data_IF_521790243313
#
_entry.id   IF_521790243313
#
_cell.length_a   1.000
_cell.length_b   1.000
_cell.length_c   1.000
_cell.angle_alpha   90.00
_cell.angle_beta   90.00
_cell.angle_gamma   90.00
#
_symmetry.space_group_name_H-M   'P 1'
#
loop_
_entity.id
_entity.type
_entity.pdbx_description
1 polymer ?
#
# COMPACT_ATOMS: atom_id res chain seq x y z
N UNK A 1 -20.90 3.56 18.46
CA UNK A 1 -19.60 4.06 19.14
C UNK A 1 -19.62 2.26 19.44
N UNK A 2 -18.12 1.64 19.12
CA UNK A 2 -17.59 0.62 19.16
C UNK A 2 -17.26 0.37 21.38
N UNK A 3 -17.38 -0.34 21.67
CA UNK A 3 -17.05 -0.50 23.22
C UNK A 3 -15.69 -0.63 23.15
N UNK A 4 -15.44 -0.94 24.58
CA UNK A 4 -13.75 -0.83 24.91
C UNK A 4 -13.43 -2.58 24.11
N UNK A 5 -14.16 -3.34 25.25
CA UNK A 5 -14.36 -4.79 25.09
C UNK A 5 -14.24 -5.30 23.79
N UNK A 6 -15.09 -4.38 22.67
CA UNK A 6 -15.23 -5.20 20.91
C UNK A 6 -13.86 -4.48 20.36
N UNK A 7 -13.93 -3.38 20.69
CA UNK A 7 -12.00 -2.53 20.04
C UNK A 7 -11.09 -3.60 21.11
N UNK A 8 -11.32 -3.88 21.59
CA UNK A 8 -9.84 -4.80 22.55
C UNK A 8 -9.75 -6.24 21.55
N UNK A 9 -11.52 -6.77 21.11
CA UNK A 9 -11.04 -8.29 20.01
C UNK A 9 -10.66 -8.05 18.88
N UNK A 10 -11.26 -6.47 18.30
CA UNK A 10 -11.00 -5.80 16.74
C UNK A 10 -9.70 -6.02 16.98
N UNK A 11 -8.49 -5.16 17.80
CA UNK A 11 -7.52 -4.55 18.55
C UNK A 11 -6.71 -6.17 17.73
N UNK A 12 -7.08 -7.42 18.89
CA UNK A 12 -6.25 -8.34 18.82
C UNK A 12 -6.36 -8.78 17.34
N UNK A 13 -7.36 -9.12 17.12
CA UNK A 13 -7.82 -9.79 15.52
C UNK A 13 -7.29 -9.19 14.72
N UNK A 14 -7.33 -7.86 14.64
CA UNK A 14 -6.10 -7.56 13.58
C UNK A 14 -4.86 -7.68 13.39
N UNK A 15 -4.18 -7.60 14.42
CA UNK A 15 -2.30 -7.86 14.68
C UNK A 15 -2.73 -9.43 14.55
N UNK A 16 -3.61 -10.66 14.78
CA UNK A 16 -3.08 -11.94 14.60
C UNK A 16 -3.19 -12.42 13.28
N UNK A 17 -4.41 -12.01 12.89
CA UNK A 17 -5.23 -12.17 11.58
C UNK A 17 -4.21 -10.99 10.44
N UNK A 18 -4.15 -9.98 10.78
CA UNK A 18 -3.49 -9.53 9.74
C UNK A 18 -4.21 -8.43 8.76
N UNK A 19 -5.57 -9.12 8.07
CA UNK A 19 -6.74 -8.72 7.55
C UNK A 19 -8.22 -9.29 8.40
N UNK A 20 -8.60 -8.08 8.51
CA UNK A 20 -10.11 -8.67 9.32
C UNK A 20 -11.45 -7.68 8.78
N UNK A 21 -12.16 -8.54 7.83
CA UNK A 21 -13.29 -7.51 7.15
C UNK A 21 -14.59 -7.81 8.49
N UNK A 22 -14.90 -6.69 8.28
CA UNK A 22 -16.33 -6.22 9.67
C UNK A 22 -17.57 -6.34 8.43
N UNK A 23 -18.16 -6.84 8.53
CA UNK A 23 -19.64 -6.81 7.49
C UNK A 23 -20.26 -5.98 8.12
N UNK A 24 -20.07 -4.47 7.65
CA UNK A 24 -21.08 -3.16 7.80
C UNK A 24 -22.19 -2.81 7.37
N UNK A 25 -21.86 -1.87 7.00
CA UNK A 25 -22.96 -0.70 5.86
C UNK A 25 -21.85 0.13 5.06
N UNK A 26 -22.43 0.48 3.89
CA UNK A 26 -21.79 1.05 2.83
C UNK A 26 -22.29 2.40 3.74
N UNK A 27 -23.58 2.85 4.23
CA UNK A 27 -23.52 4.20 5.03
C UNK A 27 -22.69 4.51 6.28
N UNK A 28 -21.94 3.56 7.03
CA UNK A 28 -21.40 4.06 7.82
C UNK A 28 -20.59 5.49 7.86
N UNK A 29 -20.92 6.38 8.81
CA UNK A 29 -19.99 7.51 8.37
C UNK A 29 -18.62 7.94 8.50
N UNK A 30 -18.15 8.44 7.79
CA UNK A 30 -16.84 9.40 7.67
C UNK A 30 -16.49 9.13 9.11
N UNK A 31 -17.19 9.60 10.18
CA UNK A 31 -16.65 9.81 11.21
C UNK A 31 -16.36 8.74 12.21
N UNK A 32 -17.34 7.72 12.12
CA UNK A 32 -16.94 6.44 12.69
C UNK A 32 -16.01 5.58 12.51
N UNK A 33 -16.00 5.55 10.54
CA UNK A 33 -14.46 5.16 10.20
C UNK A 33 -13.27 5.70 10.86
N UNK A 34 -12.86 6.77 10.38
CA UNK A 34 -12.25 7.88 11.48
C UNK A 34 -11.82 7.22 12.90
N UNK A 35 -12.49 7.18 13.74
CA UNK A 35 -12.53 7.36 15.05
C UNK A 35 -12.53 5.83 15.44
N UNK A 36 -12.87 4.74 14.52
CA UNK A 36 -12.60 2.99 14.90
C UNK A 36 -11.04 2.80 14.49
N UNK A 37 -10.36 3.76 13.61
CA UNK A 37 -9.19 3.51 13.14
C UNK A 37 -8.40 4.10 13.94
N UNK A 38 -8.53 5.06 14.30
CA UNK A 38 -7.64 6.70 15.17
C UNK A 38 -7.54 5.65 16.40
N UNK A 39 -8.62 4.77 16.89
CA UNK A 39 -8.30 4.06 18.26
C UNK A 39 -6.94 3.32 18.32
N UNK A 40 -6.74 3.14 16.96
CA UNK A 40 -5.44 2.04 17.42
C UNK A 40 -3.76 3.17 17.38
N UNK A 41 -4.31 3.94 17.17
CA UNK A 41 -3.09 5.36 17.60
C UNK A 41 -3.89 6.66 17.70
N UNK A 42 -3.96 6.71 19.11
CA UNK A 42 -5.06 7.53 19.46
C UNK A 42 -4.49 8.91 20.03
N UNK A 43 -3.05 9.15 19.37
CA UNK A 43 -2.43 10.40 19.07
C UNK A 43 -1.86 10.65 17.48
N UNK A 44 -2.40 10.21 16.85
CA UNK A 44 -2.42 10.12 14.98
C UNK A 44 -3.34 11.54 14.77
N UNK A 45 -3.19 12.38 14.03
CA UNK A 45 -4.25 13.32 13.57
C UNK A 45 -4.28 13.17 12.27
N UNK A 46 -3.01 13.40 11.33
CA UNK A 46 -2.67 13.98 10.22
C UNK A 46 -3.10 12.36 8.95
N UNK A 47 -3.59 12.83 8.30
CA UNK A 47 -3.41 11.79 7.21
C UNK A 47 -2.28 11.14 6.92
N UNK A 48 -1.81 9.67 6.78
CA UNK A 48 -0.45 9.15 6.23
C UNK A 48 0.50 9.41 5.38
N UNK A 49 -0.19 10.04 4.00
CA UNK A 49 0.05 10.64 3.29
C UNK A 49 0.85 12.16 3.05
N UNK A 50 0.35 13.08 4.55
CA UNK A 50 0.48 14.37 4.56
C UNK A 50 -1.14 14.85 3.40
N UNK A 51 -0.59 16.54 3.83
CA UNK A 51 -1.54 17.11 3.00
C UNK A 51 -1.60 16.83 0.67
N UNK A 52 -2.49 16.34 0.73
CA UNK A 52 -2.98 16.33 -1.11
C UNK A 52 -3.28 17.58 -1.94
N UNK A 53 -2.88 18.77 -1.46
CA UNK A 53 -3.56 20.12 -2.21
C UNK A 53 -1.98 20.84 -2.26
N UNK A 54 -0.72 20.75 -1.93
CA UNK A 54 -0.01 21.33 -2.67
C UNK A 54 0.85 21.12 -3.34
N UNK A 55 1.21 22.36 -4.41
CA UNK A 55 1.99 22.15 -5.72
C UNK A 55 2.62 20.83 -5.97
N UNK A 56 3.40 20.44 -4.91
CA UNK A 56 4.33 19.09 -5.29
C UNK A 56 3.47 17.87 -4.83
N UNK A 57 2.48 18.17 -4.79
CA UNK A 57 1.34 16.90 -4.47
C UNK A 57 1.00 16.62 -6.02
N UNK A 58 0.69 17.24 -6.42
CA UNK A 58 0.23 17.42 -8.20
C UNK A 58 1.10 16.75 -8.96
N UNK A 59 2.34 16.74 -8.65
CA UNK A 59 3.74 16.09 -9.06
C UNK A 59 3.28 14.65 -8.51
N UNK A 60 3.19 14.00 -7.44
CA UNK A 60 3.45 12.58 -6.57
C UNK A 60 2.29 11.61 -7.79
N UNK A 61 2.62 10.65 -7.75
CA UNK A 61 1.87 9.59 -8.50
C UNK A 61 1.00 9.18 -7.95
N UNK A 62 0.63 9.65 -6.53
CA UNK A 62 -0.61 9.19 -6.01
C UNK A 62 -1.87 10.24 -6.08
N UNK A 63 -1.73 11.64 -6.86
CA UNK A 63 -2.75 12.63 -6.85
C UNK A 63 -3.89 12.40 -7.73
N UNK A 64 -3.38 11.70 -8.35
CA UNK A 64 -5.05 11.24 -9.70
C UNK A 64 -5.89 10.01 -8.72
N UNK A 65 -5.01 9.79 -7.90
CA UNK A 65 -6.51 8.52 -7.57
C UNK A 65 -7.40 9.02 -6.13
N UNK A 66 -6.89 10.14 -5.51
CA UNK A 66 -7.41 10.01 -3.93
C UNK A 66 -8.25 11.64 -4.22
N UNK A 67 -9.38 11.60 -3.70
CA UNK A 67 -10.11 12.75 -3.11
C UNK A 67 -9.93 12.85 -1.43
N UNK A 68 -10.15 14.19 -0.90
CA UNK A 68 -10.19 14.30 0.22
C UNK A 68 -11.48 14.55 0.58
N UNK A 69 -12.36 13.93 2.10
CA UNK A 69 -13.56 14.50 2.16
C UNK A 69 -13.55 15.81 2.66
N UNK A 70 -14.10 16.46 3.04
CA UNK A 70 -13.88 18.36 3.15
C UNK A 70 -13.82 17.82 4.76
N UNK A 71 -14.90 17.46 5.37
CA UNK A 71 -15.07 17.73 6.77
C UNK A 71 -14.64 16.65 7.52
N UNK A 72 -13.71 15.62 7.57
CA UNK A 72 -12.94 14.84 8.04
C UNK A 72 -11.87 14.50 6.65
N UNK A 73 -10.64 15.30 6.54
CA UNK A 73 -9.49 15.27 5.90
C UNK A 73 -9.02 13.55 5.37
N UNK A 74 -8.53 13.25 6.66
CA UNK A 74 -8.16 11.78 7.35
C UNK A 74 -8.60 10.57 6.40
N UNK A 75 -9.98 10.59 5.79
CA UNK A 75 -10.67 10.18 5.04
C UNK A 75 -10.53 10.05 3.43
N UNK A 76 -9.90 9.70 3.07
CA UNK A 76 -9.92 9.87 1.52
C UNK A 76 -11.33 8.77 0.94
N UNK A 77 -11.55 9.81 -0.40
CA UNK A 77 -12.58 9.11 -1.34
C UNK A 77 -11.63 8.11 -2.87
N UNK A 78 -11.46 7.47 -2.93
CA UNK A 78 -11.46 6.20 -4.21
C UNK A 78 -11.90 5.63 -4.86
N UNK A 79 -11.65 5.00 -6.30
CA UNK A 79 -12.68 4.69 -6.74
C UNK A 79 -12.29 4.74 -8.39
N UNK A 80 -13.79 4.10 -9.02
CA UNK A 80 -13.28 4.53 -10.40
C UNK A 80 -14.87 4.83 -11.07
N UNK A 81 -14.81 6.50 -12.40
CA UNK A 81 -16.12 6.64 -12.72
C UNK A 81 -16.69 7.96 -11.88
N UNK A 82 -17.49 8.03 -13.42
CA UNK A 82 -18.41 9.14 -12.07
C UNK A 82 -19.23 9.19 -10.96
N UNK A 83 -19.21 10.09 -10.14
CA UNK A 83 -19.99 10.07 -8.65
C UNK A 83 -20.85 11.32 -9.09
N UNK A 84 -21.82 11.79 -9.09
CA UNK A 84 -22.38 12.76 -9.54
C UNK A 84 -22.34 13.92 -7.63
N UNK A 85 -22.47 13.39 -6.42
CA UNK A 85 -22.02 13.75 -5.35
C UNK A 85 -21.61 12.98 -4.10
N UNK A 86 -20.68 12.83 -2.96
CA UNK A 86 -20.24 11.70 -2.17
C UNK A 86 -19.73 12.74 -1.01
N UNK A 87 -20.48 13.36 0.24
CA UNK A 87 -19.67 13.50 1.68
C UNK A 87 -19.29 15.00 1.30
N UNK A 88 -20.47 15.90 0.36
CA UNK A 88 -19.65 17.00 0.34
C UNK A 88 -19.38 17.50 -0.89
N UNK A 89 -18.67 16.87 -1.61
CA UNK A 89 -17.97 17.07 -2.99
C UNK A 89 -19.24 16.47 -4.11
N UNK A 90 -18.87 17.14 -5.29
CA UNK A 90 -19.70 17.14 -5.94
C UNK A 90 -19.08 16.78 -7.69
N UNK A 91 -19.70 16.01 -8.22
CA UNK A 91 -19.17 15.89 -9.69
C UNK A 91 -17.75 15.40 -9.77
N UNK A 92 -17.54 13.97 -8.45
CA UNK A 92 -16.24 13.25 -9.06
C UNK A 92 -16.11 12.53 -9.95
N UNK A 93 -15.17 12.60 -10.46
CA UNK A 93 -14.26 11.55 -11.64
C UNK A 93 -13.37 10.84 -11.01
N UNK A 94 -13.69 9.60 -10.07
CA UNK A 94 -12.58 8.68 -9.71
C UNK A 94 -11.92 7.98 -10.81
N UNK A 95 -10.48 7.68 -10.54
CA UNK A 95 -9.51 7.31 -11.29
C UNK A 95 -9.28 6.16 -10.74
N UNK A 96 -9.52 4.97 -10.83
CA UNK A 96 -8.85 3.79 -10.44
C UNK A 96 -7.16 3.16 -11.09
N UNK A 97 -6.23 2.68 -10.36
CA UNK A 97 -5.03 3.08 -10.55
C UNK A 97 -4.94 1.92 -11.74
N UNK A 98 -4.64 2.37 -12.89
CA UNK A 98 -4.37 0.92 -14.06
C UNK A 98 -2.80 0.78 -14.47
N UNK A 99 -2.35 -0.50 -14.27
CA UNK A 99 -1.36 -0.89 -14.66
C UNK A 99 -0.77 -0.46 -16.13
N UNK A 100 -1.26 0.06 -17.34
CA UNK A 100 -0.74 0.75 -18.32
C UNK A 100 -0.26 2.53 -17.59
N UNK A 101 -0.70 3.04 -16.49
CA UNK A 101 -0.16 4.58 -16.83
C UNK A 101 1.13 4.23 -16.01
N UNK A 102 1.61 2.94 -14.90
CA UNK A 102 2.41 3.08 -14.25
C UNK A 102 3.84 1.86 -14.30
N UNK A 103 3.48 0.71 -14.99
CA UNK A 103 4.19 -0.70 -15.76
C UNK A 103 5.17 -0.39 -16.83
N UNK A 104 6.06 -0.54 -16.79
CA UNK A 104 6.84 -0.64 -18.60
C UNK A 104 5.90 -1.35 -19.01
N UNK A 105 5.54 -2.81 -19.22
CA UNK A 105 5.40 -3.22 -19.99
C UNK A 105 3.60 -3.96 -20.08
N UNK A 106 2.69 -2.52 -20.35
CA UNK A 106 1.59 -2.61 -20.22
C UNK A 106 0.49 -4.10 -20.74
N UNK A 107 -0.56 -4.36 -20.54
CA UNK A 107 -1.25 -5.33 -20.87
C UNK A 107 -1.83 -4.88 -21.82
N UNK A 108 -1.67 -5.79 -23.68
CA UNK A 108 -2.37 -4.64 -24.51
C UNK A 108 -3.74 -4.74 -24.70
N UNK A 109 -4.18 -3.25 -25.21
CA UNK A 109 -5.76 -3.05 -24.77
C UNK A 109 -6.53 -4.25 -25.22
N UNK A 110 -6.18 -4.98 -26.53
CA UNK A 110 -7.63 -5.88 -26.67
C UNK A 110 -7.65 -6.72 -25.46
N UNK A 111 -6.65 -6.98 -24.28
CA UNK A 111 -6.86 -8.18 -23.72
C UNK A 111 -6.97 -7.44 -22.09
N UNK A 112 -7.19 -6.07 -22.37
CA UNK A 112 -7.52 -4.94 -20.93
C UNK A 112 -8.07 -5.44 -20.26
N UNK A 113 -9.47 -5.76 -20.73
CA UNK A 113 -10.68 -6.61 -19.90
C UNK A 113 -10.66 -7.93 -19.48
N UNK A 114 -9.81 -8.83 -19.24
CA UNK A 114 -9.42 -10.52 -19.35
C UNK A 114 -8.24 -10.08 -18.56
N UNK A 115 -7.36 -9.41 -18.53
CA UNK A 115 -5.86 -9.82 -17.97
C UNK A 115 -5.34 -8.09 -16.78
N UNK A 116 -5.03 -8.54 -16.42
CA UNK A 116 -4.76 -7.15 -15.39
C UNK A 116 -3.49 -7.62 -14.34
N UNK A 117 -2.47 -6.81 -13.81
CA UNK A 117 -1.91 -6.51 -13.22
C UNK A 117 -1.99 -6.08 -11.48
N UNK A 118 -0.96 -6.75 -10.42
CA UNK A 118 -1.11 -5.58 -9.33
C UNK A 118 -0.46 -4.41 -9.90
N UNK A 119 -0.94 -3.32 -9.38
CA UNK A 119 -1.02 -1.95 -9.72
C UNK A 119 0.04 -1.60 -9.08
N UNK A 120 0.49 -1.83 -7.66
CA UNK A 120 1.75 -1.78 -7.07
C UNK A 120 2.01 -2.33 -5.61
N UNK A 121 2.92 -3.41 -5.29
CA UNK A 121 2.90 -3.75 -3.62
C UNK A 121 3.38 -3.04 -3.20
N UNK A 122 3.10 -2.38 -1.88
CA UNK A 122 3.40 -1.10 -1.22
C UNK A 122 2.82 -1.34 0.24
N UNK A 123 3.17 -0.66 1.30
CA UNK A 123 2.72 -0.11 2.47
C UNK A 123 2.48 1.32 2.03
N UNK A 124 1.25 1.45 3.06
CA UNK A 124 0.69 2.42 2.79
C UNK A 124 1.65 3.76 3.87
N UNK A 125 2.08 4.65 3.36
CA UNK A 125 3.32 5.39 3.80
C UNK A 125 3.87 6.97 2.99
N UNK A 126 4.02 7.79 3.66
CA UNK A 126 4.63 9.23 3.19
C UNK A 126 5.90 8.71 2.65
N UNK A 127 6.81 7.78 3.52
CA UNK A 127 7.91 7.48 3.27
C UNK A 127 8.91 8.45 3.82
N UNK A 128 8.77 9.88 4.35
CA UNK A 128 9.53 10.56 4.40
C UNK A 128 8.50 11.54 5.24
N UNK A 129 9.73 11.96 6.12
CA UNK A 129 8.91 12.74 7.72
C UNK A 129 7.97 11.89 8.77
N UNK A 130 6.64 11.24 7.85
CA UNK A 130 6.11 10.71 8.61
C UNK A 130 6.03 9.08 8.82
N UNK A 131 5.69 8.47 9.98
CA UNK A 131 6.01 7.44 9.87
C UNK A 131 4.59 6.23 9.24
N UNK A 132 5.10 5.38 8.80
CA UNK A 132 4.03 4.61 8.38
C UNK A 132 2.65 4.09 9.29
N UNK A 133 1.22 4.46 8.96
CA UNK A 133 0.00 4.15 9.65
C UNK A 133 0.51 2.52 10.02
N UNK A 134 -0.56 2.76 11.82
CA UNK A 134 -0.14 0.95 12.23
C UNK A 134 -1.35 0.64 11.58
N UNK A 135 -2.77 0.95 11.21
CA UNK A 135 -4.07 0.32 10.61
C UNK A 135 -4.72 0.98 9.33
N UNK A 136 -4.68 0.64 8.30
CA UNK A 136 -5.71 1.19 7.58
C UNK A 136 -7.22 0.93 7.63
N UNK A 137 -7.82 1.39 7.17
CA UNK A 137 -9.42 1.03 6.89
C UNK A 137 -9.78 1.56 6.03
N UNK A 138 -10.69 0.18 4.95
CA UNK A 138 -11.08 0.47 3.48
C UNK A 138 -12.50 0.37 3.79
N UNK A 139 -13.56 1.42 3.47
CA UNK A 139 -14.55 0.93 3.35
C UNK A 139 -15.15 0.44 1.71
N UNK A 140 -16.14 -0.62 1.48
CA UNK A 140 -16.78 -0.73 -0.27
C UNK A 140 -18.32 0.31 0.25
N UNK A 141 -18.22 1.46 -0.67
CA UNK A 141 -19.37 2.11 -0.48
C UNK A 141 -20.43 1.95 -1.50
N UNK A 142 -19.93 1.68 -2.62
CA UNK A 142 -20.68 0.92 -3.71
C UNK A 142 -19.68 0.23 -4.77
N UNK A 143 -20.08 -0.57 -5.77
CA UNK A 143 -19.35 -1.42 -6.12
C UNK A 143 -20.11 -1.75 -7.60
N UNK A 144 -19.43 -1.73 -9.25
CA UNK A 144 -19.87 -2.30 -10.38
C UNK A 144 -21.06 -3.12 -9.74
N UNK A 145 -22.22 -3.39 -10.79
CA UNK A 145 -23.15 -4.08 -10.72
C UNK A 145 -22.47 -5.27 -11.70
N UNK A 146 -21.44 -4.92 -12.65
CA UNK A 146 -20.79 -6.70 -13.57
C UNK A 146 -19.95 -7.21 -11.86
N UNK A 147 -19.97 -8.59 -12.58
CA UNK A 147 -19.63 -9.61 -11.53
C UNK A 147 -18.36 -10.28 -12.33
N UNK A 148 -17.64 -9.36 -13.42
CA UNK A 148 -16.35 -9.75 -14.33
C UNK A 148 -15.02 -9.74 -13.42
N UNK A 149 -14.76 -11.28 -13.99
CA UNK A 149 -13.35 -11.30 -13.54
C UNK A 149 -12.20 -10.85 -14.48
N UNK A 150 -10.70 -11.01 -13.67
CA UNK A 150 -9.88 -10.95 -14.62
C UNK A 150 -8.82 -11.36 -13.96
N UNK A 151 -7.99 -12.11 -15.32
CA UNK A 151 -6.58 -12.76 -14.52
C UNK A 151 -5.23 -12.18 -14.42
N UNK A 152 -4.91 -12.14 -12.99
CA UNK A 152 -3.45 -11.05 -12.97
C UNK A 152 -2.56 -11.89 -13.85
N UNK A 153 -1.68 -11.30 -14.38
CA UNK A 153 -0.79 -11.79 -15.02
C UNK A 153 0.80 -11.74 -14.40
N UNK A 154 1.58 -12.57 -14.05
CA UNK A 154 2.58 -11.80 -13.31
C UNK A 154 3.63 -11.80 -14.04
N UNK A 155 4.05 -12.50 -15.21
CA UNK A 155 4.88 -12.33 -16.84
C UNK A 155 6.54 -11.70 -16.13
N UNK A 156 6.66 -12.54 -15.52
CA UNK A 156 8.44 -12.50 -15.22
C UNK A 156 9.05 -13.73 -15.12
N UNK A 157 8.32 -14.37 -16.50
CA UNK A 157 8.99 -16.01 -16.44
C UNK A 157 8.24 -16.91 -15.55
N UNK A 158 7.82 -16.88 -14.86
CA UNK A 158 7.30 -18.60 -13.60
C UNK A 158 6.17 -18.37 -14.34
N UNK A 159 5.67 -18.38 -15.00
CA UNK A 159 4.05 -18.71 -15.66
C UNK A 159 2.55 -18.27 -14.46
N UNK A 160 3.48 -18.24 -13.46
CA UNK A 160 2.57 -17.52 -12.39
C UNK A 160 0.96 -16.96 -12.94
N UNK A 161 -0.59 -16.94 -12.94
CA UNK A 161 -1.46 -16.40 -12.64
C UNK A 161 -2.15 -16.49 -11.58
N UNK A 162 -3.49 -15.55 -11.60
CA UNK A 162 -4.80 -15.53 -10.34
C UNK A 162 -5.44 -14.62 -10.74
N UNK A 163 -6.55 -15.51 -10.53
CA UNK A 163 -8.24 -15.09 -11.10
C UNK A 163 -8.55 -14.46 -9.80
N UNK A 164 -8.98 -12.93 -10.28
CA UNK A 164 -9.39 -12.40 -9.32
C UNK A 164 -10.86 -11.54 -9.37
N UNK A 165 -11.58 -11.30 -8.47
CA UNK A 165 -12.67 -10.07 -9.17
C UNK A 165 -12.55 -8.88 -9.45
N UNK A 166 -13.08 -7.98 -10.35
CA UNK A 166 -13.32 -6.86 -10.64
C UNK A 166 -12.72 -5.73 -9.22
N UNK A 167 -11.57 -5.00 -9.33
CA UNK A 167 -11.27 -4.13 -7.93
C UNK A 167 -10.90 -4.69 -7.08
N UNK A 168 -10.46 -5.76 -7.13
CA UNK A 168 -9.82 -6.49 -5.99
C UNK A 168 -8.74 -5.69 -5.16
N UNK A 169 -8.33 -5.87 -3.69
CA UNK A 169 -7.30 -5.51 -3.06
C UNK A 169 -6.90 -7.14 -2.26
N UNK A 170 -5.86 -7.30 -3.46
CA UNK A 170 -4.94 -7.80 -2.87
C UNK A 170 -3.51 -7.90 -1.43
N UNK A 171 -3.72 -8.92 -1.34
CA UNK A 171 -2.92 -8.89 0.41
C UNK A 171 -1.91 -9.80 0.59
N UNK A 172 -0.76 -9.54 0.74
CA UNK A 172 0.32 -10.55 1.70
C UNK A 172 0.58 -10.44 2.90
N UNK A 173 1.05 -12.06 3.64
CA UNK A 173 1.46 -11.40 4.71
C UNK A 173 3.03 -11.48 4.60
N UNK A 174 3.78 -10.41 5.68
CA UNK A 174 5.29 -9.86 6.11
C UNK A 174 5.61 -11.10 6.67
N UNK A 175 4.69 -11.31 7.58
CA UNK A 175 5.21 -13.09 8.47
C UNK A 175 5.50 -13.83 7.42
N UNK A 176 4.62 -14.56 6.82
CA UNK A 176 4.71 -15.33 6.08
C UNK A 176 6.18 -15.13 4.90
N UNK A 177 6.58 -14.05 4.76
CA UNK A 177 7.27 -14.19 4.07
C UNK A 177 8.49 -13.97 4.60
N UNK A 178 9.19 -13.05 5.79
CA UNK A 178 9.95 -13.73 7.02
C UNK A 178 10.13 -15.18 7.72
N UNK A 179 9.53 -15.91 7.48
CA UNK A 179 9.26 -17.26 8.23
C UNK A 179 9.76 -18.19 6.99
N UNK A 180 9.79 -17.37 5.75
CA UNK A 180 10.31 -18.49 4.68
C UNK A 180 11.74 -17.73 4.07
N UNK A 181 12.36 -17.26 4.78
CA UNK A 181 13.51 -16.73 4.45
C UNK A 181 14.56 -17.59 5.21
N UNK A 182 15.45 -17.77 4.22
CA UNK A 182 17.11 -19.00 5.00
C UNK A 182 17.59 -18.68 5.91
N UNK A 183 18.46 -18.62 6.60
CA UNK A 183 18.81 -18.33 7.82
C UNK A 183 19.67 -17.28 8.01
N UNK A 184 20.69 -17.11 6.72
CA UNK A 184 21.05 -15.90 6.19
C UNK A 184 20.52 -15.03 5.94
N UNK A 185 19.31 -15.14 5.05
CA UNK A 185 18.36 -14.10 5.14
C UNK A 185 17.60 -13.47 6.16
N UNK A 186 17.45 -14.36 7.29
CA UNK A 186 16.74 -13.54 8.60
C UNK A 186 17.61 -13.04 9.37
N UNK A 187 19.05 -13.63 8.91
CA UNK A 187 19.94 -12.53 9.95
C UNK A 187 20.31 -11.62 9.54
N UNK A 188 19.97 -11.48 7.92
CA UNK A 188 20.70 -9.52 7.17
C UNK A 188 19.18 -8.87 7.11
N UNK A 189 18.43 -9.82 7.02
CA UNK A 189 16.97 -8.10 7.53
C UNK A 189 16.60 -7.58 9.33
N UNK A 190 17.03 -9.03 9.60
CA UNK A 190 16.74 -8.14 11.28
C UNK A 190 17.89 -7.27 11.42
N UNK A 191 19.37 -7.61 10.90
CA UNK A 191 20.59 -6.75 11.29
C UNK A 191 20.27 -5.29 10.29
N UNK A 192 20.07 -5.09 8.75
CA UNK A 192 19.36 -4.09 8.04
C UNK A 192 18.67 -3.17 8.08
N UNK A 193 18.88 -2.35 7.09
CA UNK A 193 17.83 -1.29 7.37
C UNK A 193 17.43 -0.69 5.79
N UNK A 194 16.40 -0.49 5.58
CA UNK A 194 16.29 0.16 4.38
C UNK A 194 16.24 2.04 5.01
N UNK A 195 17.17 2.73 3.58
CA UNK A 195 16.91 3.87 3.50
C UNK A 195 15.91 3.96 2.24
N UNK A 196 15.18 5.12 2.13
CA UNK A 196 13.86 5.50 0.88
C UNK A 196 14.45 6.52 0.98
N UNK A 197 13.89 7.01 -0.56
CA UNK A 197 14.56 7.95 -1.36
C UNK A 197 13.85 9.47 -0.95
N UNK A 198 14.44 10.51 -0.98
CA UNK A 198 13.38 11.94 -0.42
C UNK A 198 12.67 11.93 -1.30
N UNK A 199 11.66 12.80 -0.73
CA UNK A 199 10.16 12.70 -1.77
C UNK A 199 9.93 11.70 -2.59
N UNK A 200 9.93 10.27 -2.37
CA UNK A 200 9.58 8.67 -3.01
C UNK A 200 8.93 8.88 -3.87
N UNK A 201 7.54 9.52 -4.32
CA UNK A 201 6.25 9.73 -4.78
C UNK A 201 6.35 10.58 -6.13
N UNK A 202 7.76 11.35 -6.00
CA UNK A 202 7.92 12.62 -6.53
C UNK A 202 9.66 11.92 -7.05
N UNK A 203 10.15 11.47 -6.57
CA UNK A 203 11.28 10.86 -7.26
C UNK A 203 11.36 9.58 -7.94
N UNK A 204 10.21 8.51 -8.04
CA UNK A 204 10.48 8.01 -9.31
C UNK A 204 9.10 7.90 -10.07
N UNK A 205 8.48 9.16 -10.08
CA UNK A 205 7.65 9.64 -10.70
C UNK A 205 7.52 9.09 -12.26
N UNK A 206 8.86 9.38 -12.98
CA UNK A 206 9.40 8.51 -14.13
C UNK A 206 9.68 7.28 -14.60
N UNK A 207 9.48 6.65 -13.40
CA UNK A 207 10.02 4.91 -13.35
C UNK A 207 9.11 4.48 -13.58
N UNK A 208 9.13 2.85 -13.70
CA UNK A 208 8.34 2.28 -14.44
C UNK A 208 8.06 0.63 -13.38
N UNK A 209 7.37 0.87 -13.25
CA UNK A 209 6.95 -0.95 -12.49
C UNK A 209 7.22 -2.07 -13.47
N UNK A 210 7.62 -2.93 -12.43
CA UNK A 210 8.16 -4.51 -12.63
C UNK A 210 6.52 -4.71 -13.05
N UNK A 211 5.95 -5.84 -14.01
CA UNK A 211 5.23 -6.72 -14.47
C UNK A 211 4.38 -7.35 -13.18
N UNK A 212 5.34 -7.79 -12.23
CA UNK A 212 4.53 -8.21 -11.06
C UNK A 212 4.04 -6.98 -10.16
N UNK A 213 4.23 -6.13 -10.20
CA UNK A 213 4.10 -4.82 -9.64
C UNK A 213 4.68 -4.50 -8.48
N UNK A 214 5.89 -5.36 -8.05
CA UNK A 214 6.38 -5.48 -6.92
C UNK A 214 7.85 -5.21 -7.34
N UNK A 215 7.93 -3.42 -6.72
CA UNK A 215 9.27 -2.70 -7.14
C UNK A 215 9.30 -2.02 -8.49
N UNK A 216 10.11 -1.46 -8.71
CA UNK A 216 10.57 -0.78 -10.03
C UNK A 216 12.16 -1.01 -11.16
N UNK A 217 12.28 -0.86 -12.32
CA UNK A 217 13.12 -1.47 -13.37
C UNK A 217 14.15 -0.43 -13.02
N UNK A 218 15.17 -0.50 -12.94
CA UNK A 218 16.73 0.07 -12.61
C UNK A 218 16.93 0.84 -14.25
N UNK A 219 16.50 1.70 -14.60
CA UNK A 219 16.69 2.24 -15.84
C UNK A 219 17.04 3.87 -15.95
N UNK A 220 17.39 4.21 -14.82
CA UNK A 220 18.06 5.72 -14.31
C UNK A 220 16.55 6.88 -14.74
N UNK A 221 15.32 6.44 -14.47
CA UNK A 221 14.67 7.47 -14.81
C UNK A 221 14.10 8.15 -13.82
N UNK A 222 14.43 7.79 -12.70
CA UNK A 222 14.27 8.62 -11.61
C UNK A 222 14.68 9.87 -11.05
N UNK A 223 14.17 10.82 -10.65
CA UNK A 223 14.20 12.39 -10.57
C UNK A 223 15.48 12.59 -9.99
N UNK A 224 16.64 13.21 -10.28
CA UNK A 224 17.43 14.18 -9.38
C UNK A 224 17.19 14.52 -8.63
N UNK A 225 17.91 14.90 -7.26
CA UNK A 225 18.28 15.81 -6.41
C UNK A 225 17.72 17.04 -6.50
N UNK A 226 18.41 17.74 -7.73
CA UNK A 226 18.12 19.10 -8.55
C UNK A 226 16.51 19.26 -8.94
N UNK A 227 16.23 18.23 -8.93
CA UNK A 227 14.81 17.92 -9.57
C UNK A 227 13.69 18.06 -8.24
N UNK A 228 13.92 17.20 -7.11
CA UNK A 228 13.30 17.57 -6.53
C UNK A 228 12.74 18.84 -5.50
N UNK A 229 12.02 18.80 -4.58
CA UNK A 229 11.29 19.74 -3.58
C UNK A 229 12.81 19.85 -2.81
N UNK A 230 13.30 20.97 -2.41
CA UNK A 230 13.92 20.93 -1.10
C UNK A 230 13.83 19.60 -0.15
N UNK A 231 15.48 19.42 -0.02
CA UNK A 231 15.28 18.14 0.59
C UNK A 231 15.55 18.26 1.91
N UNK A 232 15.54 17.77 3.16
CA UNK A 232 15.72 17.78 4.55
C UNK A 232 16.39 16.43 5.11
N UNK A 233 17.23 16.49 5.13
CA UNK A 233 18.01 15.15 5.36
C UNK A 233 17.26 14.37 6.29
N UNK A 234 16.95 15.12 7.42
CA UNK A 234 15.89 14.87 8.67
C UNK A 234 14.42 14.06 8.84
N UNK A 235 14.12 14.36 7.13
CA UNK A 235 13.10 13.92 7.32
C UNK A 235 13.20 12.26 6.20
N UNK A 236 13.93 11.96 6.12
CA UNK A 236 14.86 10.51 5.35
C UNK A 236 14.12 9.51 6.34
N UNK A 237 13.22 8.80 5.27
CA UNK A 237 13.30 7.60 6.53
C UNK A 237 14.05 6.30 6.32
N UNK A 238 14.76 5.65 7.39
CA UNK A 238 15.90 4.81 7.39
C UNK A 238 14.93 3.68 8.49
N UNK A 239 14.61 2.60 8.09
CA UNK A 239 13.42 1.83 8.66
C UNK A 239 14.52 0.56 9.02
N UNK A 240 13.87 -0.29 9.80
CA UNK A 240 14.35 -1.80 10.02
C UNK A 240 14.08 -2.36 8.71
N UNK A 241 14.50 -3.63 8.29
CA UNK A 241 13.56 -4.69 7.32
C UNK A 241 12.89 -5.43 7.86
N UNK A 242 13.00 -6.14 9.61
CA UNK A 242 11.84 -6.58 10.12
C UNK A 242 11.10 -6.10 10.62
N UNK A 243 10.05 -6.17 10.87
CA UNK A 243 8.94 -5.03 11.74
C UNK A 243 8.51 -6.02 12.45
N UNK A 244 8.29 -5.80 14.33
CA UNK A 244 8.25 -6.53 15.22
C UNK A 244 6.05 -6.17 15.39
N UNK A 245 5.39 -7.31 15.53
CA UNK A 245 4.04 -7.34 15.88
C UNK A 245 4.03 -6.88 17.21
N UNK A 246 3.16 -6.06 17.59
CA UNK A 246 3.40 -5.31 18.78
C UNK A 246 2.76 -6.50 19.88
N UNK A 247 1.72 -6.94 19.21
CA UNK A 247 0.80 -7.79 19.97
C UNK A 247 1.32 -9.41 20.21
N UNK A 248 1.79 -9.88 19.02
CA UNK A 248 2.37 -11.49 18.85
C UNK A 248 4.01 -11.92 19.00
N UNK A 249 4.43 -10.09 18.79
CA UNK A 249 6.11 -10.00 18.77
C UNK A 249 6.66 -11.09 17.39
N UNK A 250 6.03 -11.88 16.55
CA UNK A 250 6.22 -12.06 15.22
C UNK A 250 7.20 -11.29 14.24
N UNK A 251 8.28 -11.50 13.52
CA UNK A 251 8.77 -10.74 12.63
C UNK A 251 8.08 -10.70 11.04
N UNK A 252 7.35 -9.51 10.74
CA UNK A 252 7.20 -9.13 9.12
C UNK A 252 8.51 -8.75 8.54
N UNK A 253 8.85 -9.47 7.19
CA UNK A 253 9.51 -8.51 6.25
C UNK A 253 8.88 -7.30 5.70
N UNK A 254 9.01 -6.25 5.68
CA UNK A 254 7.63 -4.86 5.70
C UNK A 254 8.93 -4.13 4.86
N UNK A 255 8.92 -3.61 4.01
CA UNK A 255 9.64 -3.04 3.01
C UNK A 255 8.76 -2.73 1.86
N UNK A 256 8.81 -1.60 1.07
CA UNK A 256 7.91 -0.54 0.45
C UNK A 256 9.20 -0.78 -1.03
N UNK A 257 8.83 -1.82 -1.62
CA UNK A 257 9.78 -2.07 -2.90
C UNK A 257 9.49 -0.74 -3.69
N UNK A 258 9.12 0.03 -4.30
CA UNK A 258 9.76 1.25 -5.34
C UNK A 258 10.02 2.14 -5.28
N UNK A 259 10.32 2.40 -3.43
CA UNK A 259 10.82 3.65 -3.07
C UNK A 259 12.25 3.48 -2.24
N UNK A 260 12.68 2.17 -2.38
CA UNK A 260 13.44 1.70 -2.29
C UNK A 260 14.83 2.38 -2.44
N UNK A 261 16.24 2.78 -1.65
CA UNK A 261 17.25 3.93 -2.63
C UNK A 261 18.57 3.06 -1.57
N UNK A 262 18.68 2.73 -0.69
CA UNK A 262 19.79 2.02 -0.07
C UNK A 262 19.82 1.16 1.15
N UNK A 263 20.17 0.02 1.51
CA UNK A 263 20.63 -0.92 2.32
C UNK A 263 21.65 -0.59 3.50
N UNK A 264 21.14 -0.34 4.62
CA UNK A 264 22.28 -0.01 6.04
C UNK A 264 22.35 -1.01 6.42
N UNK A 265 23.93 -1.39 6.44
CA UNK A 265 24.32 -3.22 7.10
C UNK A 265 24.88 -2.67 8.48
N UNK A 266 24.61 -3.72 9.35
CA UNK A 266 25.31 -4.11 10.37
C UNK A 266 26.61 -3.59 11.02
N UNK A 267 27.42 -3.62 10.37
CA UNK A 267 29.17 -3.01 10.15
C UNK A 267 29.37 -2.03 10.11
N UNK A 268 28.04 -1.67 9.86
CA UNK A 268 28.08 0.13 8.77
C UNK A 268 28.09 0.46 7.59
N UNK A 269 28.29 -0.65 6.79
CA UNK A 269 28.32 -0.73 5.38
C UNK A 269 27.18 0.03 4.59
N UNK A 270 27.33 0.42 3.31
CA UNK A 270 26.00 0.77 3.00
C UNK A 270 25.97 0.54 1.77
N UNK A 271 24.60 -0.55 1.18
CA UNK A 271 24.34 -0.72 0.04
C UNK A 271 23.89 0.44 -0.80
N UNK A 272 24.61 0.69 -1.42
CA UNK A 272 24.01 2.36 -2.45
C UNK A 272 23.78 2.10 -3.90
N UNK A 273 24.21 1.17 -4.60
CA UNK A 273 23.44 0.66 -6.05
C UNK A 273 22.24 0.01 -6.07
N UNK A 274 21.92 0.94 -7.00
CA UNK A 274 19.92 1.14 -7.23
C UNK A 274 20.04 -0.36 -7.60
N UNK A 275 20.35 -0.61 -8.57
CA UNK A 275 20.02 -1.62 -8.84
C UNK A 275 20.26 -3.12 -7.77
N UNK A 276 21.14 -3.23 -7.54
CA UNK A 276 21.54 -4.18 -6.59
C UNK A 276 20.30 -3.85 -5.06
N UNK A 277 20.15 -3.16 -4.70
CA UNK A 277 19.29 -2.91 -3.79
C UNK A 277 17.81 -3.57 -4.00
N UNK A 278 17.64 -3.34 -5.23
CA UNK A 278 16.18 -4.10 -5.88
C UNK A 278 16.35 -4.92 -6.20
N UNK A 279 17.27 -5.61 -6.65
CA UNK A 279 17.38 -6.87 -6.70
C UNK A 279 17.73 -7.60 -5.26
N UNK A 280 18.17 -6.91 -4.63
CA UNK A 280 18.24 -8.13 -3.25
C UNK A 280 16.64 -7.85 -2.47
N UNK A 281 15.83 -6.52 -2.98
CA UNK A 281 14.59 -6.37 -2.29
C UNK A 281 13.43 -7.58 -3.31
N UNK A 282 13.84 -7.50 -4.51
CA UNK A 282 13.04 -8.17 -5.08
C UNK A 282 12.92 -9.68 -5.09
N UNK A 283 14.18 -10.29 -4.72
CA UNK A 283 14.78 -11.66 -4.22
C UNK A 283 14.04 -11.94 -2.90
N UNK A 284 13.65 -11.34 -1.91
CA UNK A 284 13.03 -11.53 -0.22
C UNK A 284 11.87 -11.72 -0.89
N UNK A 285 11.20 -10.60 -1.35
CA UNK A 285 9.82 -10.49 -1.27
C UNK A 285 9.06 -11.22 -2.27
N UNK A 286 9.47 -11.78 -4.00
CA UNK A 286 9.12 -12.24 -4.93
C UNK A 286 8.65 -13.61 -4.20
N UNK A 287 8.99 -14.54 -3.99
CA UNK A 287 8.41 -15.85 -3.25
C UNK A 287 6.74 -15.54 -2.37
N UNK A 288 6.86 -14.43 -1.52
CA UNK A 288 6.26 -14.17 -0.93
C UNK A 288 4.60 -14.04 -1.81
N UNK A 289 4.88 -13.46 -2.56
CA UNK A 289 3.89 -13.04 -3.68
C UNK A 289 3.42 -13.83 -4.68
N UNK A 290 3.92 -15.19 -4.58
CA UNK A 290 3.18 -16.10 -5.34
C UNK A 290 1.43 -16.70 -5.21
N UNK A 291 1.05 -16.89 -6.17
CA UNK A 291 -0.45 -16.97 -6.30
C UNK A 291 -0.98 -17.61 -4.85
N UNK A 292 -0.57 -18.62 -4.61
CA UNK A 292 -1.21 -19.33 -3.29
C UNK A 292 -0.78 -18.39 -1.84
N UNK A 293 -0.42 -17.64 -1.93
CA UNK A 293 0.07 -16.43 -0.91
C UNK A 293 -0.40 -15.28 -0.70
N UNK A 294 -1.23 -15.22 -1.82
CA UNK A 294 -2.22 -14.06 -2.16
C UNK A 294 -3.39 -14.18 -1.71
N UNK A 295 -4.09 -13.16 -0.38
CA UNK A 295 -5.35 -12.79 -0.48
C UNK A 295 -6.05 -11.90 -1.05
N UNK A 296 -6.89 -12.56 -2.42
CA UNK A 296 -7.22 -11.67 -3.25
C UNK A 296 -9.40 -11.15 -2.49
N UNK A 297 -9.00 -10.30 -1.38
CA UNK A 297 -10.66 -9.95 -1.37
C UNK A 297 -11.37 -9.76 -2.08
N UNK A 298 -12.65 -9.98 -2.33
CA UNK A 298 -13.78 -10.15 -3.40
C UNK A 298 -14.36 -9.07 -1.95
N UNK A 299 -14.59 -8.08 -2.67
CA UNK A 299 -15.40 -7.06 -2.36
C UNK A 299 -16.93 -7.46 -2.37
N UNK A 300 -17.68 -7.05 -1.06
CA UNK A 300 -19.12 -6.92 -1.15
C UNK A 300 -19.46 -5.60 -0.28
N UNK A 301 -20.99 -4.85 -1.09
CA UNK A 301 -20.94 -3.02 -0.04
C UNK A 301 -21.15 -3.10 1.23
N UNK A 302 -20.52 -1.93 1.88
CA UNK A 302 -20.62 -2.47 3.33
C UNK A 302 -19.26 -2.92 3.86
N UNK A 303 -18.51 -3.93 3.11
CA UNK A 303 -16.86 -4.36 3.61
C UNK A 303 -16.31 -3.53 3.90
N UNK A 304 -16.10 -3.35 5.66
CA UNK A 304 -15.15 -2.73 5.93
C UNK A 304 -13.90 -3.61 6.11
N UNK A 305 -12.86 -3.56 5.71
CA UNK A 305 -11.68 -3.90 6.03
C UNK A 305 -10.60 -3.36 6.91
N UNK A 306 -10.06 -3.75 7.81
CA UNK A 306 -9.46 -3.38 8.52
C UNK A 306 -7.65 -4.46 8.38
N UNK A 307 -6.03 -3.77 7.92
CA UNK A 307 -5.79 -4.31 7.48
C UNK A 307 -4.09 -3.66 8.64
N UNK A 308 -3.36 -4.29 9.24
CA UNK A 308 -2.23 -3.97 10.24
C UNK A 308 -1.31 -3.74 8.97
N UNK A 309 -0.94 -2.47 8.83
CA UNK A 309 -0.10 -1.97 7.82
C UNK A 309 1.18 -2.05 7.67
N UNK A 310 1.61 -2.54 8.77
CA UNK A 310 3.20 -2.72 9.62
C UNK A 310 3.28 -4.26 8.94
N UNK A 311 2.15 -5.13 8.63
CA UNK A 311 2.19 -6.46 8.60
C UNK A 311 1.76 -7.31 7.48
N UNK A 312 1.35 -6.71 6.71
CA UNK A 312 0.97 -7.11 5.21
C UNK A 312 1.45 -5.85 4.09
N UNK A 313 1.56 -6.62 2.94
CA UNK A 313 1.89 -5.86 1.85
C UNK A 313 0.37 -5.85 1.07
N UNK A 314 0.19 -4.77 -0.10
CA UNK A 314 -1.13 -4.63 -0.89
C UNK A 314 -1.27 -4.01 -1.60
N UNK A 315 -1.59 -4.44 -2.84
CA UNK A 315 -2.39 -4.00 -4.28
C UNK A 315 -3.48 -3.78 -4.56
N UNK A 316 -3.88 -2.85 -5.31
CA UNK A 316 -5.16 -2.74 -5.68
C UNK A 316 -4.70 -3.68 -7.43
N UNK A 317 -5.90 -4.36 -7.85
CA UNK A 317 -6.15 -5.09 -8.97
C UNK A 317 -7.40 -4.53 -9.74
N UNK A 318 -7.00 -4.78 -11.26
CA UNK A 318 -8.38 -4.90 -12.31
C UNK A 318 -8.06 -3.59 -12.93
N UNK A 319 -8.86 -3.75 -13.97
CA UNK A 319 -9.05 -2.22 -15.22
C UNK A 319 -10.39 -2.40 -15.09
N UNK A 320 -10.92 -1.39 -14.97
CA UNK A 320 -12.48 -1.12 -15.03
C UNK A 320 -12.68 -0.52 -16.65
N UNK A 321 -13.67 -0.69 -16.93
CA UNK A 321 -14.28 -0.29 -18.22
C UNK A 321 -15.10 1.14 -18.13
N UNK A 322 -15.41 1.80 -19.13
CA UNK A 322 -16.26 2.75 -18.96
C UNK A 322 -17.76 2.26 -18.38
N UNK A 323 -18.14 3.40 -17.70
CA UNK A 323 -19.58 2.79 -17.02
C UNK A 323 -19.54 2.39 -15.96
N UNK A 324 -18.46 1.54 -15.68
CA UNK A 324 -18.23 0.54 -13.96
C UNK A 324 -18.12 1.42 -12.94
N UNK A 325 -18.65 2.15 -12.24
CA UNK A 325 -18.38 2.66 -11.21
C UNK A 325 -18.24 2.20 -10.03
N UNK A 326 -16.88 2.51 -8.99
CA UNK A 326 -17.12 1.93 -8.00
C UNK A 326 -16.57 3.02 -6.90
N UNK A 327 -17.04 3.00 -5.99
CA UNK A 327 -16.73 4.33 -4.54
C UNK A 327 -16.31 3.49 -3.65
N UNK A 328 -14.93 3.61 -2.95
CA UNK A 328 -14.24 3.05 -1.62
C UNK A 328 -14.05 4.35 -0.74
N UNK A 329 -13.81 4.37 0.56
CA UNK A 329 -13.22 5.08 1.40
C UNK A 329 -12.15 4.57 2.02
N UNK A 330 -10.73 5.24 2.24
CA UNK A 330 -9.92 4.72 2.98
C UNK A 330 -9.68 5.81 4.25
N UNK A 331 -9.15 5.09 4.99
CA UNK A 331 -8.69 6.38 6.29
C UNK A 331 -7.66 5.60 6.63
N UNK A 332 -6.20 6.39 6.46
CA UNK A 332 -4.76 6.25 7.19
C UNK A 332 -4.33 7.13 8.02
N UNK A 333 -3.81 6.70 8.98
CA UNK A 333 -3.28 7.68 9.72
C UNK A 333 -1.56 7.87 9.98
N UNK A 334 -1.25 9.03 9.90
CA UNK A 334 0.49 8.64 10.03
C UNK A 334 0.63 8.15 11.55
N UNK A 335 1.34 7.53 11.39
CA UNK A 335 1.72 6.98 13.18
C UNK A 335 2.29 7.86 14.14
N UNK A 336 2.26 7.91 15.10
CA UNK A 336 2.71 8.83 16.30
C UNK A 336 4.12 8.41 16.53
N UNK A 337 4.37 6.93 16.01
CA UNK A 337 5.74 6.10 16.47
C UNK A 337 6.32 5.24 15.12
N UNK A 338 7.22 5.07 14.70
CA UNK A 338 7.88 4.66 13.51
C UNK A 338 7.66 2.89 14.15
N UNK A 339 7.85 2.09 12.96
CA UNK A 339 7.98 0.21 13.34
C UNK A 339 8.74 0.04 14.71
N UNK A 340 8.13 -1.39 15.39
CA UNK A 340 8.85 -1.88 16.11
C UNK A 340 10.01 -2.36 15.48
N UNK A 341 11.05 -2.46 16.01
CA UNK A 341 12.45 -3.53 15.46
C UNK A 341 12.84 -4.30 16.35
N UNK A 342 13.32 -5.35 15.86
CA UNK A 342 13.76 -6.20 16.81
C UNK A 342 14.86 -6.30 17.88
N UNK A 343 14.11 -6.33 19.19
CA UNK A 343 15.12 -5.63 20.07
C UNK A 343 16.64 -6.07 20.01
N UNK A 344 17.83 -5.47 20.18
CA UNK A 344 18.52 -5.67 19.89
C UNK A 344 19.78 -6.15 21.21
#
# INVERSE_FOLDING_TARGET
MVSDDDFNLIHDAVYRYNVVVIKSSPNLSVKAQYELTRRFDPTATSYGHGSTTTLDAKRSVLHPDLKTVPHQPQVQILGHGFVPSYEGLQNLVLRHPHHRTFHRDAIPAEDDLLFTRFYRWHIDAALYALNPPLVTSLLAVSLPSTKRRQTVRYDDGSGDELDVSLGTTAFVSGYQMYDRLSDEDKEFVRTSKIEYAPHPYIWMSRARSLPTGLGLYTEGRELSETELPAIDANKIQILPMAWKNPVTGQLALQIHPSAVRRIHLQDGSVIDDLAQVREIVYRLQRPGISPEYVYAHEWEEGDLVLFNNHGVLHSVVGAFAEGEVRLMRQCNLAASRPPLAVDS
#
